data_IF_476314712588
#
_entry.id   IF_476314712588
#
_cell.length_a   1.000
_cell.length_b   1.000
_cell.length_c   1.000
_cell.angle_alpha   90.00
_cell.angle_beta   90.00
_cell.angle_gamma   90.00
#
_symmetry.space_group_name_H-M   'P 1'
#
loop_
_entity.id
_entity.type
_entity.pdbx_description
1 polymer ?
#
# COMPACT_ATOMS: atom_id res chain seq x y z
N UNK A 1 10.39 7.92 -8.38
CA UNK A 1 9.84 8.18 -7.26
C UNK A 1 10.08 7.44 -5.88
N UNK A 2 10.01 6.41 -5.96
CA UNK A 2 10.08 5.50 -4.38
C UNK A 2 11.33 5.79 -3.42
N UNK A 3 12.74 5.76 -4.52
CA UNK A 3 13.68 6.26 -4.26
C UNK A 3 13.87 8.01 -3.45
N UNK A 4 12.92 8.23 -4.18
CA UNK A 4 13.01 9.78 -3.89
C UNK A 4 11.97 10.29 -2.68
N UNK A 5 11.19 9.42 -2.41
CA UNK A 5 10.33 9.44 -1.07
C UNK A 5 11.11 8.89 -0.29
N UNK A 6 11.89 7.87 -0.07
CA UNK A 6 13.00 7.44 0.28
C UNK A 6 13.91 8.22 1.33
N UNK A 7 14.65 9.22 0.55
CA UNK A 7 15.44 10.03 0.97
C UNK A 7 14.68 10.87 1.55
N UNK A 8 13.07 11.68 0.69
CA UNK A 8 12.54 12.76 1.56
C UNK A 8 12.08 12.04 3.32
N UNK A 9 11.98 10.90 3.28
CA UNK A 9 11.32 10.45 4.70
C UNK A 9 12.40 10.76 5.62
N UNK A 10 13.59 10.17 4.84
CA UNK A 10 15.17 9.76 5.72
C UNK A 10 15.30 11.44 6.16
N UNK A 11 15.11 12.69 5.43
CA UNK A 11 15.77 14.18 5.74
C UNK A 11 14.82 14.29 7.07
N UNK A 12 13.33 13.67 6.52
CA UNK A 12 12.36 14.27 7.69
C UNK A 12 12.90 13.72 9.34
N UNK A 13 12.90 12.68 9.33
CA UNK A 13 13.43 11.69 10.67
C UNK A 13 14.63 12.52 10.73
N UNK A 14 15.80 12.48 10.27
CA UNK A 14 17.29 13.53 10.31
C UNK A 14 16.72 15.02 11.39
N UNK A 15 15.91 15.42 10.93
CA UNK A 15 15.40 16.85 11.24
C UNK A 15 14.84 16.81 12.51
N UNK A 16 13.76 15.80 12.34
CA UNK A 16 12.51 15.69 13.47
C UNK A 16 12.53 14.52 14.17
N UNK A 17 13.22 13.98 14.32
CA UNK A 17 13.36 12.52 14.80
C UNK A 17 13.53 12.46 16.36
N UNK A 18 14.43 13.64 16.62
CA UNK A 18 14.13 13.75 18.49
C UNK A 18 13.38 15.11 18.96
N UNK A 19 12.06 15.11 17.94
CA UNK A 19 10.75 15.48 18.58
C UNK A 19 9.68 14.89 18.04
N UNK A 20 9.44 14.50 17.52
CA UNK A 20 8.16 13.50 16.86
C UNK A 20 8.72 12.20 17.04
N UNK A 21 7.57 11.43 18.06
CA UNK A 21 7.78 9.95 18.06
C UNK A 21 7.09 8.92 17.16
N UNK A 22 6.19 9.89 16.80
CA UNK A 22 4.84 8.88 15.94
C UNK A 22 4.65 9.13 14.49
N UNK A 23 5.18 8.46 13.36
CA UNK A 23 5.52 8.47 12.43
C UNK A 23 4.21 7.78 11.81
N UNK A 24 4.36 8.37 10.21
CA UNK A 24 3.20 7.45 9.39
C UNK A 24 3.93 7.82 7.50
N UNK A 25 3.96 6.92 6.85
CA UNK A 25 4.80 7.02 5.59
C UNK A 25 3.68 8.02 4.87
N UNK A 26 2.04 7.02 4.65
CA UNK A 26 0.85 7.53 3.42
C UNK A 26 -0.20 8.04 4.74
N UNK A 27 -0.51 9.08 4.17
CA UNK A 27 -2.58 9.08 4.96
C UNK A 27 -3.25 8.53 3.67
N UNK A 28 -4.01 7.64 4.00
CA UNK A 28 -5.35 7.22 2.97
C UNK A 28 -4.41 6.94 1.79
N UNK A 29 -3.95 5.79 1.05
CA UNK A 29 -3.45 5.76 0.04
C UNK A 29 -4.57 5.25 -0.87
N UNK A 30 -5.04 4.84 -0.52
CA UNK A 30 -6.77 4.24 -1.37
C UNK A 30 -7.14 5.47 -1.93
N UNK A 31 -7.29 6.26 -1.61
CA UNK A 31 -7.89 7.25 -1.77
C UNK A 31 -7.12 7.98 -2.98
N UNK A 32 -6.19 8.46 -2.76
CA UNK A 32 -5.54 9.31 -4.01
C UNK A 32 -4.96 8.35 -5.10
N UNK A 33 -5.13 7.07 -4.79
CA UNK A 33 -4.38 5.96 -5.66
C UNK A 33 -5.55 5.64 -6.57
N UNK A 34 -7.22 5.45 -6.27
CA UNK A 34 -8.13 5.66 -6.57
C UNK A 34 -8.91 6.03 -7.49
N UNK A 35 -8.46 7.95 -7.12
CA UNK A 35 -8.93 8.78 -7.35
C UNK A 35 -8.41 9.06 -8.48
N UNK A 36 -7.24 9.24 -8.07
CA UNK A 36 -6.30 9.50 -9.54
C UNK A 36 -5.90 8.60 -10.79
N UNK A 37 -6.05 7.25 -10.34
CA UNK A 37 -5.81 6.42 -11.48
C UNK A 37 -6.68 5.13 -11.98
N UNK A 38 -7.76 5.51 -11.20
CA UNK A 38 -8.99 4.54 -11.19
C UNK A 38 -10.28 5.12 -11.78
N UNK A 39 -10.74 6.54 -11.18
CA UNK A 39 -11.93 7.36 -11.11
C UNK A 39 -11.77 8.18 -12.08
N UNK A 40 -10.46 8.73 -11.95
CA UNK A 40 -10.47 10.20 -12.74
C UNK A 40 -10.14 11.69 -11.89
N UNK A 41 -11.05 11.72 -10.81
CA UNK A 41 -11.06 12.91 -10.05
C UNK A 41 -10.52 13.88 -9.70
N UNK A 42 -9.18 13.34 -9.39
CA UNK A 42 -7.64 13.74 -9.04
C UNK A 42 -6.78 13.99 -9.86
N UNK A 43 -5.71 14.60 -9.90
CA UNK A 43 -4.58 14.20 -10.48
C UNK A 43 -3.87 12.78 -10.65
N UNK A 44 -3.38 12.10 -11.24
CA UNK A 44 -3.15 12.61 -13.11
C UNK A 44 -4.67 12.37 -13.89
N UNK A 45 -5.23 12.25 -13.61
CA UNK A 45 -6.71 12.08 -13.75
C UNK A 45 -6.94 10.72 -15.19
N UNK A 46 -6.51 9.59 -14.46
CA UNK A 46 -6.56 8.31 -15.66
C UNK A 46 -7.21 7.78 -14.98
N UNK A 47 -8.27 7.04 -16.01
CA UNK A 47 -9.38 5.97 -15.73
C UNK A 47 -8.71 4.40 -16.41
N UNK A 48 -7.63 3.76 -15.58
CA UNK A 48 -6.82 2.90 -16.32
C UNK A 48 -6.44 1.91 -15.00
N UNK A 49 -7.00 0.65 -14.41
CA UNK A 49 -6.88 -0.31 -14.23
C UNK A 49 -5.42 -1.01 -13.82
N UNK A 50 -4.64 -0.91 -15.11
CA UNK A 50 -3.29 -1.44 -14.95
C UNK A 50 -2.81 -0.07 -14.42
N UNK A 51 -2.40 0.99 -14.85
CA UNK A 51 -1.89 2.26 -14.07
C UNK A 51 -2.71 2.33 -12.64
N UNK A 52 -3.68 2.24 -11.74
CA UNK A 52 -4.05 1.77 -10.45
C UNK A 52 -3.24 0.96 -10.16
N UNK A 53 -3.23 -0.51 -10.14
CA UNK A 53 -2.14 -1.46 -9.95
C UNK A 53 -0.64 -1.04 -9.73
N UNK A 54 -0.19 -0.42 -10.47
CA UNK A 54 1.26 -0.14 -10.17
C UNK A 54 1.53 1.20 -9.59
N UNK A 55 0.64 2.30 -9.24
CA UNK A 55 0.39 3.26 -8.62
C UNK A 55 0.13 2.68 -7.14
N UNK A 56 -0.52 1.67 -6.87
CA UNK A 56 -0.81 1.05 -5.95
C UNK A 56 0.44 0.09 -5.39
N UNK A 57 1.63 -0.34 -6.07
CA UNK A 57 2.43 -1.07 -5.86
C UNK A 57 2.95 -0.47 -5.84
N UNK A 58 3.88 1.24 -6.27
CA UNK A 58 4.77 1.96 -5.97
C UNK A 58 4.57 2.41 -4.55
N UNK A 59 3.32 2.81 -4.03
CA UNK A 59 3.04 3.55 -2.61
C UNK A 59 3.32 2.47 -1.78
N UNK A 60 3.01 1.49 -1.58
CA UNK A 60 3.45 0.36 -0.85
C UNK A 60 4.82 -0.22 -0.48
N UNK A 61 5.36 -0.15 -2.14
CA UNK A 61 6.65 -0.26 -1.95
C UNK A 61 8.04 0.95 -1.75
N UNK A 62 6.89 2.28 -1.59
CA UNK A 62 7.71 3.33 -1.36
C UNK A 62 7.19 3.78 0.19
N UNK A 63 6.58 3.22 0.67
CA UNK A 63 5.81 2.65 2.48
C UNK A 63 6.85 2.27 2.69
N UNK A 64 7.85 0.92 2.22
CA UNK A 64 8.26 -0.14 2.98
C UNK A 64 9.87 0.49 3.09
N UNK A 65 10.11 1.61 1.93
CA UNK A 65 11.52 2.22 1.91
C UNK A 65 11.31 3.17 2.86
N UNK A 66 10.58 3.55 3.44
CA UNK A 66 10.29 4.78 4.78
C UNK A 66 10.75 4.32 5.65
N UNK A 67 9.55 2.89 5.88
CA UNK A 67 9.84 2.00 6.90
C UNK A 67 11.32 1.98 6.96
N UNK A 68 11.78 1.07 6.29
CA UNK A 68 13.29 0.63 6.17
C UNK A 68 14.21 1.79 7.06
N UNK A 69 14.16 2.78 6.28
CA UNK A 69 15.07 4.49 6.46
C UNK A 69 14.66 4.32 7.89
N UNK A 70 13.53 4.59 8.56
CA UNK A 70 13.22 4.85 9.75
C UNK A 70 14.06 3.71 10.73
N UNK A 71 13.87 2.43 10.70
CA UNK A 71 14.35 1.32 11.20
C UNK A 71 15.97 1.35 10.92
N UNK A 72 16.50 1.42 9.66
CA UNK A 72 17.76 1.88 10.16
C UNK A 72 18.57 2.89 10.44
N UNK A 73 17.85 3.95 10.67
CA UNK A 73 18.51 5.07 10.99
C UNK A 73 17.77 5.01 12.44
N UNK A 74 17.59 3.86 13.25
CA UNK A 74 17.45 4.09 14.64
C UNK A 74 17.08 5.06 15.33
N UNK A 75 15.94 5.70 14.50
CA UNK A 75 14.98 6.51 15.45
C UNK A 75 14.07 6.25 16.03
N UNK A 76 13.85 6.99 17.12
CA UNK A 76 13.10 6.87 18.68
C UNK A 76 11.72 6.64 18.00
N UNK A 77 10.30 5.73 18.72
CA UNK A 77 8.85 5.74 18.23
C UNK A 77 8.66 4.56 17.10
N UNK A 78 7.48 4.81 16.49
CA UNK A 78 6.78 4.39 15.79
C UNK A 78 6.19 4.42 14.47
N UNK A 79 6.72 3.51 13.69
CA UNK A 79 6.22 4.10 12.08
C UNK A 79 4.30 2.90 11.74
N UNK A 80 3.86 3.93 10.97
CA UNK A 80 2.75 3.00 10.31
C UNK A 80 2.43 3.69 9.49
N UNK A 81 0.99 3.31 8.39
CA UNK A 81 0.71 3.86 7.34
C UNK A 81 -0.98 3.91 8.39
N UNK A 82 -1.56 5.51 7.58
CA UNK A 82 -3.05 5.78 7.71
C UNK A 82 -4.24 5.37 6.75
N UNK A 83 -4.82 4.19 7.07
CA UNK A 83 -5.73 3.87 5.84
C UNK A 83 -7.60 4.08 6.44
N UNK A 84 -8.17 4.43 5.27
CA UNK A 84 -9.59 4.48 5.35
C UNK A 84 -10.17 3.34 4.68
N UNK A 85 -10.54 2.80 5.82
CA UNK A 85 -11.37 1.41 6.04
C UNK A 85 -12.42 1.24 5.77
N UNK A 86 -12.83 0.66 4.37
CA UNK A 86 -13.98 0.49 4.42
C UNK A 86 -14.69 -0.61 4.43
N UNK A 87 -15.38 -1.31 5.52
CA UNK A 87 -16.71 -2.49 6.16
C UNK A 87 -17.15 -3.11 4.64
N UNK A 88 -17.16 -4.24 4.78
CA UNK A 88 -17.38 -5.39 3.39
C UNK A 88 -18.28 -6.21 4.57
N UNK A 89 -20.09 -6.12 3.97
CA UNK A 89 -20.49 -6.78 4.79
C UNK A 89 -21.83 -7.49 3.83
N UNK A 90 -21.70 -8.91 4.12
CA UNK A 90 -22.20 -9.95 2.68
C UNK A 90 -23.92 -9.62 3.40
N UNK A 91 -24.90 -10.11 2.50
CA UNK A 91 -26.02 -10.37 2.24
C UNK A 91 -26.51 -11.36 2.66
N UNK A 92 -25.75 -12.51 2.55
CA UNK A 92 -26.05 -13.67 3.12
C UNK A 92 -25.03 -14.43 3.85
N UNK A 93 -25.10 -15.71 4.17
CA UNK A 93 -24.04 -16.52 4.46
C UNK A 93 -23.48 -17.60 3.69
N UNK A 94 -23.64 -17.53 2.56
CA UNK A 94 -23.74 -18.50 1.55
C UNK A 94 -21.95 -18.54 1.13
N UNK A 95 -21.65 -19.48 0.56
CA UNK A 95 -19.88 -19.33 0.08
C UNK A 95 -19.96 -18.39 -1.17
N UNK A 96 -20.84 -18.64 -1.81
CA UNK A 96 -20.42 -17.29 -2.71
C UNK A 96 -20.21 -15.82 -2.30
N UNK A 97 -21.53 -15.43 -1.34
CA UNK A 97 -21.35 -14.17 -0.68
C UNK A 97 -19.90 -13.66 0.46
N UNK A 98 -19.17 -15.29 0.58
CA UNK A 98 -17.99 -15.07 1.48
C UNK A 98 -16.76 -15.16 0.43
N UNK A 99 -17.27 -15.40 -0.74
CA UNK A 99 -15.72 -15.17 -1.79
C UNK A 99 -15.97 -13.53 -2.43
N UNK A 100 -17.23 -13.35 -2.49
CA UNK A 100 -17.57 -12.37 -3.04
C UNK A 100 -16.82 -10.47 -2.20
N UNK A 101 -17.09 -11.22 -0.36
CA UNK A 101 -16.64 -10.50 0.44
C UNK A 101 -15.56 -10.25 0.66
N UNK A 102 -14.58 -11.46 0.74
CA UNK A 102 -13.14 -11.99 0.74
C UNK A 102 -12.26 -11.09 -0.59
N UNK A 103 -12.97 -11.10 -1.98
CA UNK A 103 -12.17 -10.39 -2.57
C UNK A 103 -12.61 -8.69 -2.73
N UNK A 104 -14.15 -8.48 -2.53
CA UNK A 104 -14.30 -7.30 -2.05
C UNK A 104 -13.29 -6.55 -0.72
N UNK A 105 -13.26 -6.90 0.29
CA UNK A 105 -12.31 -6.82 1.47
C UNK A 105 -10.47 -6.68 0.64
N UNK A 106 -10.37 -7.98 0.22
CA UNK A 106 -8.90 -7.47 -0.29
C UNK A 106 -8.65 -6.24 -1.62
N UNK A 107 -9.87 -6.23 -2.28
CA UNK A 107 -9.62 -4.83 -3.26
C UNK A 107 -9.76 -3.64 -2.75
N UNK A 108 -10.87 -3.24 -1.39
CA UNK A 108 -11.02 -2.44 -0.90
C UNK A 108 -9.97 -2.21 0.39
N UNK A 109 -9.67 -2.95 1.03
CA UNK A 109 -8.40 -2.82 1.88
C UNK A 109 -7.03 -3.64 2.57
N UNK A 110 -7.35 -4.73 1.60
CA UNK A 110 -5.84 -5.58 2.44
C UNK A 110 -4.82 -5.14 1.70
N UNK A 111 -5.38 -5.03 0.20
CA UNK A 111 -4.24 -4.64 -0.51
C UNK A 111 -2.50 -3.87 0.27
N UNK A 112 -3.44 -3.12 1.32
CA UNK A 112 -2.77 -1.87 2.03
C UNK A 112 -2.23 -2.45 3.27
N UNK A 113 -3.58 -3.23 3.97
CA UNK A 113 -3.06 -3.69 5.49
C UNK A 113 -2.41 -4.65 5.61
N UNK A 114 -2.25 -6.07 4.61
CA UNK A 114 -1.41 -6.88 4.75
C UNK A 114 0.16 -6.65 3.95
N UNK A 115 -0.37 -5.67 3.30
CA UNK A 115 1.19 -5.07 2.40
C UNK A 115 1.89 -4.30 3.73
N UNK A 116 1.73 -3.69 4.16
CA UNK A 116 2.20 -2.88 5.20
C UNK A 116 2.40 -4.06 6.73
N UNK A 117 0.85 -4.32 7.30
CA UNK A 117 1.67 -5.38 8.53
C UNK A 117 2.29 -6.95 8.49
N UNK A 118 2.27 -7.41 7.22
CA UNK A 118 2.41 -8.80 6.84
C UNK A 118 3.27 -9.25 5.70
N UNK A 119 4.25 -7.94 5.16
CA UNK A 119 4.55 -7.43 3.75
C UNK A 119 4.35 -7.95 2.68
N UNK A 120 2.76 -8.90 2.57
CA UNK A 120 2.56 -9.32 1.33
C UNK A 120 0.98 -8.72 0.84
N UNK A 121 1.17 -8.68 -0.26
CA UNK A 121 0.09 -8.25 -1.46
C UNK A 121 -0.99 -9.97 -0.68
N UNK A 122 -2.28 -9.58 -0.77
CA UNK A 122 -3.39 -10.53 -1.04
C UNK A 122 -2.97 -11.72 -2.34
N UNK A 123 -2.75 -13.02 -1.99
CA UNK A 123 -2.47 -13.43 -3.26
C UNK A 123 -3.54 -13.82 -4.29
N UNK A 124 -4.94 -13.85 -3.68
CA UNK A 124 -6.04 -14.36 -4.52
C UNK A 124 -6.70 -12.90 -4.94
N UNK A 125 -6.15 -11.81 -4.68
CA UNK A 125 -6.02 -10.69 -5.44
C UNK A 125 -5.54 -10.42 -6.52
N UNK A 126 -4.24 -10.49 -6.93
CA UNK A 126 -3.08 -10.97 -7.79
C UNK A 126 -3.52 -11.83 -8.61
N UNK A 127 -3.83 -12.89 -8.31
CA UNK A 127 -4.50 -14.15 -8.98
C UNK A 127 -5.18 -13.55 -10.07
N UNK A 128 -6.44 -12.94 -9.60
CA UNK A 128 -7.69 -12.63 -10.43
C UNK A 128 -7.15 -11.43 -11.05
N UNK A 129 -6.41 -10.34 -10.78
CA UNK A 129 -6.07 -9.41 -11.71
C UNK A 129 -4.78 -10.23 -12.72
N UNK A 130 -4.27 -10.78 -12.35
CA UNK A 130 -3.09 -10.94 -13.30
C UNK A 130 -3.71 -11.90 -14.51
N UNK A 131 -4.95 -12.69 -14.36
CA UNK A 131 -5.87 -13.17 -16.11
C UNK A 131 -6.10 -12.32 -16.76
N UNK A 132 -6.12 -10.87 -16.36
CA UNK A 132 -6.68 -9.71 -17.53
C UNK A 132 -5.33 -8.57 -17.40
N UNK A 133 -4.33 -8.47 -16.20
CA UNK A 133 -3.78 -7.16 -16.37
C UNK A 133 -1.85 -7.80 -16.40
N UNK A 134 -1.16 -6.79 -16.78
CA UNK A 134 0.49 -7.31 -16.62
C UNK A 134 0.65 -6.70 -15.21
N UNK A 135 1.42 -8.11 -14.70
CA UNK A 135 1.80 -7.54 -12.72
C UNK A 135 3.38 -8.20 -13.25
N UNK A 136 3.98 -7.28 -14.25
CA UNK A 136 5.80 -8.00 -14.49
C UNK A 136 6.58 -6.85 -13.57
N UNK A 137 5.87 -5.70 -13.26
CA UNK A 137 5.86 -4.51 -12.76
C UNK A 137 6.15 -4.87 -11.04
N UNK A 138 5.96 -6.04 -10.30
CA UNK A 138 6.02 -6.80 -9.15
C UNK A 138 7.48 -7.33 -9.47
N UNK A 139 8.47 -6.94 -8.77
CA UNK A 139 9.62 -7.14 -9.21
C UNK A 139 10.24 -7.94 -7.30
N UNK A 140 11.06 -9.36 -7.92
CA UNK A 140 11.05 -9.71 -6.69
C UNK A 140 12.08 -8.94 -5.83
N UNK A 141 12.78 -8.40 -5.79
CA UNK A 141 14.02 -7.46 -5.12
C UNK A 141 12.79 -6.87 -4.30
N UNK A 142 11.90 -6.01 -4.59
CA UNK A 142 10.76 -5.02 -4.42
C UNK A 142 10.13 -5.49 -3.45
N UNK A 143 9.70 -6.94 -3.57
CA UNK A 143 8.68 -7.25 -2.68
C UNK A 143 9.53 -8.21 -1.72
N UNK A 144 10.82 -8.38 -1.74
CA UNK A 144 11.40 -8.81 -0.78
C UNK A 144 11.46 -7.81 0.37
N UNK A 145 12.36 -6.48 -0.23
CA UNK A 145 12.20 -4.80 0.32
C UNK A 145 10.80 -4.83 1.26
N UNK A 146 9.57 -4.60 0.39
CA UNK A 146 8.74 -4.48 0.93
C UNK A 146 8.09 -6.05 2.38
N UNK A 147 8.39 -7.06 2.57
CA UNK A 147 8.02 -8.34 3.04
C UNK A 147 8.76 -7.86 4.55
N UNK A 148 10.37 -7.57 4.50
CA UNK A 148 11.12 -7.08 5.33
C UNK A 148 10.85 -5.82 6.22
N UNK A 149 10.17 -5.01 5.55
CA UNK A 149 10.00 -3.82 5.98
C UNK A 149 8.43 -3.33 6.40
N UNK A 150 7.70 -4.19 7.18
CA UNK A 150 6.45 -3.62 7.83
C UNK A 150 6.45 -2.90 8.86
N UNK A 151 5.07 -2.53 9.06
CA UNK A 151 5.02 -1.63 10.34
C UNK A 151 4.72 -1.89 11.39
#
# INVERSE_FOLDING_TARGET
>A
VCAAFEHYAKVCYDHFGDKITNWTTFNEPKWFVANGYKIGNYPPGYQDTQKTMIAAYNVMYASALGVKAFKEGGYPGQIGIVHSYTPVNGVDESIKTKIAMRYADNYCNNWILDTAALGEFPVDLIAELAKSHDISFMKTDELQTIKQNTV
#
